data_IF_916045781032
#
_entry.id   IF_916045781032
#
_cell.length_a   1.000
_cell.length_b   1.000
_cell.length_c   1.000
_cell.angle_alpha   90.00
_cell.angle_beta   90.00
_cell.angle_gamma   90.00
#
_symmetry.space_group_name_H-M   'P 1'
#
loop_
_entity.id
_entity.type
_entity.pdbx_description
1 polymer ?
#
# COMPACT_ATOMS: atom_id res chain seq x y z
N UNK A 1 15.64 -25.59 6.35
CA UNK A 1 16.64 -26.18 6.19
C UNK A 1 17.23 -24.76 5.75
N UNK A 2 18.67 -24.76 5.92
CA UNK A 2 19.32 -23.21 5.49
C UNK A 2 20.44 -23.93 4.43
N UNK A 3 20.26 -25.13 4.35
CA UNK A 3 21.43 -25.62 3.07
C UNK A 3 21.64 -24.81 2.29
N UNK A 4 20.56 -24.22 1.20
CA UNK A 4 19.86 -23.46 0.01
C UNK A 4 19.46 -22.09 0.39
N UNK A 5 20.16 -21.57 1.31
CA UNK A 5 20.21 -19.71 2.02
C UNK A 5 21.15 -19.09 0.98
N UNK A 6 22.12 -19.60 0.62
CA UNK A 6 22.91 -18.93 -0.49
C UNK A 6 23.08 -18.96 -1.65
N UNK A 7 21.66 -19.38 -2.05
CA UNK A 7 21.40 -19.62 -3.64
C UNK A 7 20.82 -18.32 -3.85
N UNK A 8 21.27 -18.42 -5.20
CA UNK A 8 20.76 -16.40 -5.46
C UNK A 8 20.33 -17.16 -7.29
N UNK A 9 19.17 -16.76 -7.51
CA UNK A 9 18.65 -16.61 -9.14
C UNK A 9 18.93 -14.96 -9.80
N UNK A 10 18.73 -15.29 -11.47
CA UNK A 10 19.13 -14.34 -11.90
C UNK A 10 17.37 -13.68 -12.12
N UNK A 11 16.23 -14.52 -12.28
CA UNK A 11 15.08 -14.39 -12.34
C UNK A 11 14.17 -15.03 -11.76
N UNK A 12 13.05 -14.53 -11.21
CA UNK A 12 12.40 -15.50 -10.14
C UNK A 12 11.01 -14.60 -10.60
N UNK A 13 10.12 -15.73 -11.30
CA UNK A 13 8.78 -15.40 -11.61
C UNK A 13 8.04 -16.42 -10.60
N UNK A 14 6.98 -16.39 -10.13
CA UNK A 14 6.38 -16.68 -8.82
C UNK A 14 4.92 -16.49 -7.99
N UNK A 15 3.83 -16.84 -8.33
CA UNK A 15 2.87 -16.86 -7.36
C UNK A 15 2.63 -17.46 -6.19
N UNK A 16 3.33 -16.87 -5.22
CA UNK A 16 3.24 -17.79 -3.84
C UNK A 16 2.19 -17.76 -3.15
N UNK A 17 1.98 -18.92 -2.27
CA UNK A 17 0.38 -18.78 -1.45
C UNK A 17 0.36 -17.80 -0.65
N UNK A 18 -0.78 -17.37 -1.17
CA UNK A 18 -1.10 -16.13 -0.04
C UNK A 18 -1.50 -16.17 1.12
N UNK A 19 -1.85 -17.33 1.89
CA UNK A 19 -2.24 -17.87 3.16
C UNK A 19 -1.26 -18.49 4.35
N UNK A 20 -1.17 -17.73 5.53
CA UNK A 20 -0.54 -17.94 6.52
C UNK A 20 -0.66 -19.50 7.11
N UNK A 21 -0.06 -20.34 7.62
CA UNK A 21 -0.80 -21.69 8.73
C UNK A 21 -1.41 -21.10 9.91
N UNK A 22 -2.24 -21.91 10.47
CA UNK A 22 -2.84 -21.51 11.96
C UNK A 22 -1.39 -21.14 12.64
N UNK A 23 -1.57 -20.20 13.67
CA UNK A 23 -0.81 -20.39 14.43
C UNK A 23 0.87 -18.72 13.77
N UNK A 24 0.63 -19.32 12.60
CA UNK A 24 1.34 -18.08 12.23
C UNK A 24 2.83 -19.21 11.60
N UNK A 25 3.70 -18.30 10.84
CA UNK A 25 5.12 -18.88 10.75
C UNK A 25 6.33 -18.40 11.88
N UNK A 26 6.81 -19.11 12.11
CA UNK A 26 8.61 -18.67 13.22
C UNK A 26 9.55 -18.23 12.43
N UNK A 27 9.55 -16.75 11.69
CA UNK A 27 10.56 -16.82 10.87
C UNK A 27 12.16 -17.38 10.85
N UNK A 28 12.81 -17.50 10.46
CA UNK A 28 14.70 -17.26 10.38
C UNK A 28 14.79 -16.10 10.74
N UNK A 29 16.35 -16.30 11.33
CA UNK A 29 16.58 -14.70 12.00
C UNK A 29 17.71 -13.67 10.58
N UNK A 30 17.36 -14.92 9.81
CA UNK A 30 18.04 -14.15 8.01
C UNK A 30 17.37 -13.33 7.38
N UNK A 31 15.78 -13.57 7.84
CA UNK A 31 15.02 -12.58 7.08
C UNK A 31 15.17 -11.23 7.64
N UNK A 32 15.06 -10.19 6.24
CA UNK A 32 15.10 -8.95 6.95
C UNK A 32 14.22 -8.21 7.42
N UNK A 33 13.37 -8.51 7.20
CA UNK A 33 11.32 -8.38 7.24
C UNK A 33 11.17 -9.71 8.35
N UNK A 34 11.00 -9.88 9.74
CA UNK A 34 10.84 -10.44 10.92
C UNK A 34 9.10 -10.40 11.11
N UNK A 35 8.36 -11.50 10.51
CA UNK A 35 7.15 -11.32 10.10
C UNK A 35 6.21 -12.68 10.18
N UNK A 36 5.31 -13.25 11.10
CA UNK A 36 4.43 -14.35 11.45
C UNK A 36 3.71 -14.91 9.91
N UNK A 37 3.92 -13.66 8.92
CA UNK A 37 2.67 -14.05 7.27
C UNK A 37 3.46 -14.01 6.60
N UNK A 38 3.37 -15.56 6.17
CA UNK A 38 4.01 -16.40 5.19
C UNK A 38 4.09 -15.31 3.91
N UNK A 39 3.26 -14.64 3.64
CA UNK A 39 2.81 -13.67 2.21
C UNK A 39 3.97 -12.73 2.19
N UNK A 40 4.67 -12.31 3.61
CA UNK A 40 5.74 -11.33 3.70
C UNK A 40 7.05 -11.94 3.88
N UNK A 41 7.20 -12.98 4.23
CA UNK A 41 8.19 -13.93 4.01
C UNK A 41 8.59 -14.17 2.54
N UNK A 42 8.14 -14.13 2.16
CA UNK A 42 7.88 -14.98 0.51
C UNK A 42 8.63 -14.04 -0.13
N UNK A 43 8.06 -12.58 -0.18
CA UNK A 43 8.12 -11.90 -1.21
C UNK A 43 9.85 -11.44 -0.31
N UNK A 44 10.10 -11.13 0.85
CA UNK A 44 11.40 -10.84 1.61
C UNK A 44 12.56 -12.03 1.00
N UNK A 45 11.89 -13.46 1.01
CA UNK A 45 12.94 -14.48 0.39
C UNK A 45 13.20 -14.13 -1.07
N UNK A 46 12.62 -13.95 -2.03
CA UNK A 46 12.59 -13.70 -3.36
C UNK A 46 13.35 -12.59 -3.75
N UNK A 47 13.02 -11.57 -2.97
CA UNK A 47 13.74 -10.06 -3.13
C UNK A 47 15.65 -10.12 -2.75
N UNK A 48 16.03 -11.14 -1.51
CA UNK A 48 16.88 -11.19 -1.16
C UNK A 48 18.19 -11.84 -2.18
N UNK A 49 17.02 -13.51 -2.82
CA UNK A 49 17.72 -14.16 -3.59
C UNK A 49 18.20 -13.65 -4.89
N UNK A 50 17.88 -12.51 -5.21
CA UNK A 50 18.31 -12.07 -6.42
C UNK A 50 19.74 -11.82 -6.75
N UNK A 51 20.37 -12.11 -7.72
CA UNK A 51 21.86 -11.87 -8.19
C UNK A 51 21.64 -10.27 -8.18
N UNK A 52 23.27 -9.45 -8.11
CA UNK A 52 23.38 -8.07 -8.53
C UNK A 52 22.40 -7.51 -9.28
N UNK A 53 22.25 -8.33 -10.86
CA UNK A 53 21.70 -8.60 -11.73
C UNK A 53 19.84 -8.76 -11.78
N UNK A 54 19.57 -9.44 -10.87
CA UNK A 54 18.63 -10.53 -10.61
C UNK A 54 17.36 -9.62 -11.07
N UNK A 55 16.00 -10.10 -11.82
CA UNK A 55 14.91 -9.56 -12.00
C UNK A 55 13.63 -10.62 -11.21
N UNK A 56 12.64 -9.98 -11.06
CA UNK A 56 11.30 -10.03 -10.93
C UNK A 56 9.87 -10.53 -11.11
N UNK A 57 9.47 -10.97 -11.01
CA UNK A 57 7.56 -11.15 -11.29
C UNK A 57 7.17 -11.46 -10.14
N UNK A 58 6.32 -11.09 -9.53
CA UNK A 58 5.78 -11.63 -7.88
C UNK A 58 4.45 -11.57 -8.08
N UNK A 59 3.41 -12.39 -7.86
CA UNK A 59 2.10 -12.14 -7.66
C UNK A 59 1.93 -11.93 -6.00
N UNK A 60 0.96 -11.08 -5.45
CA UNK A 60 1.27 -10.25 -4.20
C UNK A 60 -0.06 -10.21 -3.81
N UNK A 61 -0.85 -10.59 -2.69
CA UNK A 61 -1.95 -10.25 -2.38
C UNK A 61 -2.16 -8.68 -1.78
N UNK A 62 -3.25 -7.84 -1.98
CA UNK A 62 -3.28 -6.39 -2.13
C UNK A 62 -2.56 -6.15 -0.76
N UNK A 63 -2.96 -7.19 0.67
CA UNK A 63 -2.02 -6.44 1.97
C UNK A 63 -1.26 -5.88 1.96
N UNK A 64 -0.28 -6.83 0.74
CA UNK A 64 1.62 -6.19 0.72
C UNK A 64 1.76 -4.77 0.06
N UNK A 65 0.63 -4.17 -0.26
CA UNK A 65 0.48 -2.94 -1.08
C UNK A 65 0.27 -1.77 -0.51
N UNK A 66 -0.19 -2.05 1.00
CA UNK A 66 -0.56 -0.95 2.05
C UNK A 66 -1.08 -1.43 3.26
N UNK A 67 -1.07 -2.07 3.47
CA UNK A 67 -1.16 -2.67 5.45
C UNK A 67 -0.24 -2.33 6.15
N UNK A 68 -1.00 -1.58 7.22
CA UNK A 68 -0.03 -0.55 8.00
C UNK A 68 0.48 -1.59 9.00
N UNK A 69 0.55 -2.60 9.06
CA UNK A 69 0.97 -3.51 9.97
C UNK A 69 2.98 -3.26 9.91
N UNK A 70 3.65 -3.30 10.98
CA UNK A 70 5.35 -3.00 11.31
C UNK A 70 5.67 -4.01 9.92
N UNK A 71 5.86 -5.36 9.85
CA UNK A 71 6.31 -6.10 8.58
C UNK A 71 5.94 -5.64 7.34
N UNK A 72 4.48 -5.15 7.16
CA UNK A 72 4.34 -4.62 5.56
C UNK A 72 5.29 -3.50 5.23
N UNK A 73 5.05 -2.60 5.90
CA UNK A 73 5.53 -1.15 6.37
C UNK A 73 7.40 -1.82 5.70
N UNK A 74 7.67 -2.29 6.56
CA UNK A 74 9.24 -2.58 6.21
C UNK A 74 9.49 -3.24 5.35
N UNK A 75 8.83 -4.38 4.73
CA UNK A 75 8.70 -5.09 3.23
C UNK A 75 8.93 -4.03 2.50
N UNK A 76 7.63 -2.91 2.53
CA UNK A 76 7.28 -1.91 1.27
C UNK A 76 8.46 -0.94 1.18
N UNK A 77 9.44 -0.78 2.66
CA UNK A 77 10.39 0.27 2.51
C UNK A 77 11.76 -0.70 1.65
N UNK A 78 11.94 -1.64 2.50
CA UNK A 78 13.17 -2.91 1.92
C UNK A 78 13.00 -2.88 0.22
N UNK A 79 11.90 -2.86 -0.27
CA UNK A 79 11.46 -3.04 -1.85
C UNK A 79 11.56 -1.79 -2.48
N UNK A 80 11.05 -0.76 -2.52
CA UNK A 80 11.13 0.10 -2.25
C UNK A 80 12.64 0.96 -3.18
N UNK A 81 13.68 0.50 -2.05
CA UNK A 81 14.70 0.98 -1.92
C UNK A 81 16.00 -0.07 -2.87
N UNK A 82 15.40 -1.01 -2.94
CA UNK A 82 16.61 -2.06 -2.83
C UNK A 82 16.28 -2.90 -4.48
N UNK A 83 14.72 -3.18 -4.59
CA UNK A 83 14.26 -4.07 -5.24
C UNK A 83 13.17 -3.72 -7.07
N UNK A 84 12.90 -2.54 -6.45
CA UNK A 84 10.63 -2.72 -6.76
C UNK A 84 11.06 -1.26 -7.64
N UNK A 85 10.85 -2.27 -9.03
CA UNK A 85 10.51 -0.81 -10.30
C UNK A 85 9.39 -0.52 -10.73
N UNK A 86 8.32 -1.47 -10.30
CA UNK A 86 6.97 -1.23 -11.26
C UNK A 86 6.10 -2.13 -10.00
N UNK A 87 4.68 -1.59 -9.79
CA UNK A 87 3.70 -2.46 -9.29
C UNK A 87 2.39 -2.62 -10.41
N UNK A 88 1.83 -3.17 -10.53
CA UNK A 88 0.60 -3.73 -11.67
C UNK A 88 -0.38 -4.02 -10.76
N UNK A 89 -1.34 -3.27 -10.57
CA UNK A 89 -2.76 -3.54 -9.78
C UNK A 89 -3.33 -4.35 -10.75
N UNK A 90 -4.13 -5.24 -10.24
CA UNK A 90 -5.23 -6.32 -10.90
C UNK A 90 -6.43 -6.42 -10.30
N UNK A 91 -7.59 -6.23 -11.09
CA UNK A 91 -8.89 -6.40 -10.45
C UNK A 91 -9.13 -7.23 -9.60
N UNK A 92 -10.19 -7.09 -8.55
CA UNK A 92 -10.67 -8.21 -7.85
C UNK A 92 -11.70 -9.51 -9.03
N UNK A 93 -11.34 -10.53 -8.80
CA UNK A 93 -11.90 -11.68 -9.87
C UNK A 93 -10.66 -11.67 -10.89
N UNK A 94 -9.71 -11.54 -11.16
CA UNK A 94 -8.80 -12.36 -12.01
C UNK A 94 -8.56 -13.42 -11.45
N UNK A 95 -8.53 -13.80 -10.25
CA UNK A 95 -8.44 -15.55 -9.78
C UNK A 95 -9.48 -15.99 -9.66
N UNK A 96 -10.80 -15.69 -10.21
CA UNK A 96 -12.26 -16.06 -9.62
C UNK A 96 -12.51 -17.95 -10.82
N UNK A 97 -13.11 -18.58 -9.83
CA UNK A 97 -13.46 -18.88 -8.97
C UNK A 97 -12.95 -19.63 -7.66
N UNK A 98 -11.55 -19.36 -8.24
CA UNK A 98 -10.44 -20.50 -7.14
C UNK A 98 -10.43 -18.96 -5.74
N UNK A 99 -9.95 -17.64 -6.24
CA UNK A 99 -9.73 -16.33 -5.18
C UNK A 99 -10.67 -15.46 -5.61
N UNK A 100 -11.49 -14.74 -4.64
CA UNK A 100 -11.83 -13.34 -4.82
C UNK A 100 -10.63 -12.24 -4.41
N UNK A 101 -9.49 -12.49 -3.75
CA UNK A 101 -8.66 -11.70 -3.08
C UNK A 101 -7.90 -11.07 -4.48
N UNK A 102 -8.05 -9.65 -4.41
CA UNK A 102 -7.58 -8.71 -5.17
C UNK A 102 -5.63 -8.85 -5.32
N UNK A 103 -5.15 -9.12 -6.41
CA UNK A 103 -3.82 -9.04 -6.23
C UNK A 103 -2.98 -7.97 -6.77
N UNK A 104 -1.29 -8.37 -6.89
CA UNK A 104 -0.61 -7.16 -7.84
C UNK A 104 0.42 -7.86 -8.25
N UNK A 105 1.19 -7.44 -9.37
CA UNK A 105 2.27 -7.84 -9.58
C UNK A 105 3.42 -7.07 -9.24
N UNK A 106 4.33 -7.70 -8.49
CA UNK A 106 6.00 -6.73 -8.12
C UNK A 106 6.45 -6.68 -9.31
N UNK A 107 6.96 -5.82 -10.14
CA UNK A 107 7.90 -6.63 -10.59
C UNK A 107 9.38 -5.82 -10.14
N UNK A 108 10.46 -6.48 -10.14
CA UNK A 108 11.92 -6.54 -9.29
C UNK A 108 13.17 -6.24 -10.34
N UNK A 109 13.82 -5.48 -10.12
CA UNK A 109 14.89 -5.20 -11.06
C UNK A 109 16.32 -4.70 -10.05
N UNK A 110 17.19 -5.25 -9.32
CA UNK A 110 17.97 -5.30 -8.34
C UNK A 110 18.51 -4.29 -8.63
N UNK A 111 19.27 -4.34 -10.39
CA UNK A 111 20.38 -3.36 -11.01
C UNK A 111 19.04 -1.41 -10.77
N UNK A 112 18.45 -1.51 -11.42
CA UNK A 112 17.15 -0.65 -12.03
C UNK A 112 17.11 0.24 -10.78
N UNK A 113 16.38 -0.53 -9.62
CA UNK A 113 15.72 -0.04 -8.38
C UNK A 113 16.71 0.90 -7.64
N UNK A 114 17.90 0.49 -7.72
CA UNK A 114 19.69 1.52 -7.11
C UNK A 114 19.68 3.22 -7.95
N UNK A 115 19.41 2.71 -9.39
CA UNK A 115 19.91 3.12 -10.41
C UNK A 115 18.47 4.57 -10.67
N UNK A 116 17.12 4.59 -10.60
CA UNK A 116 16.22 5.04 -10.59
C UNK A 116 15.62 5.99 -8.82
N UNK A 117 15.34 7.02 -9.43
CA UNK A 117 14.29 7.52 -7.97
C UNK A 117 13.16 7.85 -8.49
N UNK A 118 12.68 6.85 -9.21
CA UNK A 118 11.37 6.66 -9.76
C UNK A 118 10.37 5.04 -9.62
N UNK A 119 9.63 5.03 -9.77
CA UNK A 119 8.74 3.80 -9.50
C UNK A 119 7.78 3.90 -10.62
N UNK A 120 6.84 2.74 -11.23
CA UNK A 120 5.88 2.95 -11.86
C UNK A 120 4.81 2.24 -11.50
N UNK A 121 3.49 2.59 -11.51
CA UNK A 121 2.38 2.36 -10.61
C UNK A 121 1.36 1.81 -11.98
N UNK A 122 0.91 0.54 -12.73
CA UNK A 122 0.05 0.42 -13.88
C UNK A 122 -1.54 0.05 -13.21
N UNK A 123 -2.67 -0.20 -13.79
CA UNK A 123 -3.59 -0.58 -13.07
C UNK A 123 -4.19 -0.89 -14.50
N UNK A 124 -4.28 -2.27 -14.02
CA UNK A 124 -5.43 -3.13 -15.37
C UNK A 124 -6.85 -2.78 -14.80
N UNK A 125 -7.80 -2.59 -15.66
CA UNK A 125 -9.49 -2.84 -14.89
C UNK A 125 -9.97 -4.20 -15.70
N UNK A 126 -9.25 -4.84 -16.94
CA UNK A 126 -9.96 -6.33 -17.57
C UNK A 126 -8.33 -6.62 -17.94
N UNK A 127 -9.00 -8.20 -17.98
CA UNK A 127 -7.49 -8.93 -18.26
C UNK A 127 -8.08 -9.92 -19.47
N UNK A 128 -8.84 -9.44 -20.38
CA UNK A 128 -9.74 -10.14 -21.63
C UNK A 128 -10.86 -11.25 -21.16
N UNK A 129 -11.08 -11.28 -19.74
CA UNK A 129 -12.20 -12.00 -19.42
C UNK A 129 -13.12 -11.37 -17.97
N UNK A 130 -14.30 -11.71 -18.34
CA UNK A 130 -14.92 -10.93 -16.74
C UNK A 130 -14.99 -11.70 -15.25
N UNK A 131 -14.79 -10.15 -14.57
CA UNK A 131 -14.42 -10.56 -13.08
C UNK A 131 -15.44 -11.58 -12.36
N UNK A 132 -16.23 -12.15 -12.49
CA UNK A 132 -17.43 -12.75 -12.15
C UNK A 132 -16.64 -14.64 -11.92
N UNK A 133 -16.95 -15.24 -11.32
CA UNK A 133 -17.03 -16.75 -11.11
C UNK A 133 -16.64 -17.54 -12.36
N UNK A 134 -17.41 -17.23 -13.40
CA UNK A 134 -17.84 -17.69 -14.53
C UNK A 134 -16.66 -17.43 -15.87
N UNK A 135 -15.31 -16.75 -15.74
CA UNK A 135 -14.55 -15.71 -16.21
C UNK A 135 -14.97 -15.89 -17.69
N UNK A 136 -15.98 -15.36 -18.50
CA UNK A 136 -16.11 -15.51 -19.55
C UNK A 136 -15.56 -14.01 -20.62
N UNK A 137 -14.66 -14.71 -21.93
CA UNK A 137 -14.20 -14.04 -22.38
C UNK A 137 -14.78 -12.25 -22.99
N UNK A 138 -14.27 -11.04 -22.96
CA UNK A 138 -15.02 -10.15 -23.13
C UNK A 138 -13.95 -9.66 -24.36
N UNK A 139 -14.14 -8.41 -24.66
CA UNK A 139 -13.70 -7.67 -25.78
C UNK A 139 -12.21 -6.50 -25.46
N UNK A 140 -12.53 -6.13 -24.10
CA UNK A 140 -11.40 -5.41 -23.39
C UNK A 140 -10.31 -6.23 -22.59
N UNK A 141 -9.10 -6.14 -22.32
CA UNK A 141 -7.91 -6.35 -22.18
C UNK A 141 -6.98 -5.14 -21.90
N UNK A 142 -6.62 -4.62 -21.05
CA UNK A 142 -5.40 -3.78 -20.46
C UNK A 142 -3.92 -4.40 -20.22
N UNK A 143 -3.89 -5.62 -20.46
CA UNK A 143 -3.05 -6.62 -20.30
C UNK A 143 -1.53 -5.89 -21.48
N UNK A 144 -1.76 -6.44 -22.82
CA UNK A 144 -1.02 -6.34 -23.60
C UNK A 144 -0.43 -4.62 -24.01
N UNK A 145 -1.53 -2.96 -23.67
CA UNK A 145 -1.00 -2.27 -23.37
C UNK A 145 -0.20 -2.04 -22.64
N UNK A 146 -0.16 -2.09 -21.36
CA UNK A 146 0.29 -2.27 -20.04
C UNK A 146 1.42 -3.04 -20.04
N UNK A 147 1.51 -4.04 -20.86
CA UNK A 147 3.11 -4.87 -20.99
C UNK A 147 3.65 -4.18 -22.26
N UNK A 148 3.32 -3.26 -23.06
CA UNK A 148 3.95 -2.54 -24.12
C UNK A 148 4.47 -1.16 -23.22
N UNK A 149 3.89 -0.58 -22.39
CA UNK A 149 4.30 0.64 -21.57
C UNK A 149 5.22 0.57 -20.36
N UNK A 150 5.02 -0.72 -20.00
CA UNK A 150 6.37 -1.23 -18.47
C UNK A 150 7.36 -1.76 -19.82
N UNK A 151 7.60 -2.41 -20.93
CA UNK A 151 8.60 -2.55 -21.36
C UNK A 151 9.06 -1.11 -22.08
N UNK A 152 8.57 -0.68 -22.00
CA UNK A 152 9.15 1.15 -22.29
C UNK A 152 9.73 1.76 -21.25
N UNK A 153 8.88 2.10 -20.48
CA UNK A 153 9.65 2.06 -18.71
C UNK A 153 10.88 1.83 -18.83
N UNK A 154 11.12 0.81 -18.65
CA UNK A 154 12.28 -0.67 -18.31
C UNK A 154 13.04 0.02 -19.58
N UNK A 155 12.99 -0.17 -20.19
CA UNK A 155 14.17 0.43 -22.06
C UNK A 155 14.56 1.62 -21.71
N UNK A 156 14.12 2.48 -21.27
CA UNK A 156 14.13 3.52 -20.80
C UNK A 156 15.08 4.07 -19.41
N UNK A 157 14.92 2.63 -18.36
CA UNK A 157 15.54 2.86 -17.21
C UNK A 157 16.83 2.39 -17.71
N UNK A 158 17.27 1.36 -18.55
CA UNK A 158 18.58 0.24 -19.01
C UNK A 158 19.33 1.65 -19.77
N UNK A 159 18.75 2.27 -20.05
CA UNK A 159 19.39 3.06 -21.48
C UNK A 159 19.82 4.11 -20.40
N UNK A 160 19.46 4.86 -19.56
CA UNK A 160 19.71 6.10 -18.94
C UNK A 160 18.83 7.05 -19.73
N UNK A 161 17.56 6.79 -20.07
CA UNK A 161 16.71 8.04 -20.49
C UNK A 161 15.83 8.52 -19.39
N UNK A 162 15.56 10.07 -19.45
CA UNK A 162 14.65 10.59 -18.59
C UNK A 162 13.13 10.17 -18.85
N UNK A 163 12.32 9.69 -18.13
CA UNK A 163 11.14 9.25 -18.17
C UNK A 163 10.67 10.54 -17.89
N UNK A 164 10.58 11.55 -17.57
CA UNK A 164 9.79 12.63 -17.39
C UNK A 164 8.75 13.15 -18.34
N UNK A 165 9.03 12.44 -19.92
CA UNK A 165 8.33 12.75 -20.56
C UNK A 165 7.53 11.82 -20.95
N UNK A 166 7.93 10.27 -20.63
CA UNK A 166 6.91 9.59 -20.69
C UNK A 166 5.72 9.20 -19.65
N UNK A 167 4.69 9.17 -20.63
CA UNK A 167 3.06 9.87 -20.20
C UNK A 167 2.39 8.27 -20.63
N UNK A 168 2.29 7.40 -19.61
CA UNK A 168 1.65 5.87 -19.98
C UNK A 168 0.22 5.88 -19.66
N UNK A 169 -0.72 5.51 -20.69
CA UNK A 169 -2.16 5.51 -20.47
C UNK A 169 -2.93 4.93 -19.36
N UNK A 170 -2.04 3.93 -19.19
CA UNK A 170 -2.70 3.03 -17.65
C UNK A 170 -1.74 3.22 -16.74
N UNK A 171 -1.25 3.76 -16.45
CA UNK A 171 -0.12 3.63 -15.08
C UNK A 171 0.09 5.40 -14.76
N UNK A 172 1.24 5.99 -13.68
CA UNK A 172 1.84 6.51 -13.59
C UNK A 172 3.10 6.15 -13.24
N UNK A 173 4.24 7.40 -12.96
CA UNK A 173 5.25 7.67 -13.34
C UNK A 173 5.66 8.48 -11.51
N UNK A 174 6.16 7.81 -10.28
CA UNK A 174 6.27 8.90 -9.37
C UNK A 174 7.54 8.59 -8.57
N UNK A 175 8.09 9.62 -7.94
CA UNK A 175 9.61 9.55 -7.17
C UNK A 175 9.57 9.12 -6.27
N UNK A 176 9.68 8.25 -5.70
CA UNK A 176 10.42 7.69 -4.69
C UNK A 176 9.88 7.98 -3.50
N UNK A 177 10.80 9.13 -3.37
CA UNK A 177 10.81 10.18 -2.16
C UNK A 177 9.24 10.82 -1.91
N UNK A 178 7.97 10.84 -3.10
CA UNK A 178 6.95 11.27 -2.64
C UNK A 178 6.32 9.86 -2.11
N UNK A 179 6.40 8.23 -2.49
CA UNK A 179 6.33 7.40 -1.95
C UNK A 179 6.35 6.83 -0.41
N UNK A 180 8.11 7.55 -0.24
CA UNK A 180 8.65 7.40 0.91
C UNK A 180 7.99 8.56 2.13
N UNK A 181 7.13 9.30 1.91
CA UNK A 181 7.28 11.12 2.58
C UNK A 181 6.40 10.27 3.90
N UNK A 182 5.55 9.59 3.79
CA UNK A 182 4.27 9.34 5.11
C UNK A 182 5.16 7.95 5.43
N UNK A 183 6.37 7.89 5.48
CA UNK A 183 6.90 6.54 6.58
C UNK A 183 6.24 5.26 6.15
N UNK A 184 4.60 5.34 5.60
CA UNK A 184 4.06 4.12 4.71
C UNK A 184 4.58 3.37 4.34
N UNK A 185 5.27 3.73 2.76
CA UNK A 185 5.68 2.93 1.93
C UNK A 185 4.56 2.71 0.93
N UNK A 186 3.25 3.39 0.82
CA UNK A 186 2.14 2.64 0.58
C UNK A 186 2.62 2.37 -1.21
N UNK A 187 1.61 1.59 -1.67
CA UNK A 187 2.20 0.97 -3.51
C UNK A 187 1.10 1.15 -4.24
N UNK A 188 0.58 1.83 -3.21
CA UNK A 188 -1.22 1.73 -3.98
C UNK A 188 -0.89 2.86 -4.85
N UNK A 189 -1.05 2.67 -6.62
CA UNK A 189 -0.67 4.00 -7.40
C UNK A 189 -1.63 5.23 -7.20
N UNK A 190 -2.82 4.67 -7.13
CA UNK A 190 -4.12 6.10 -6.96
C UNK A 190 -3.82 6.60 -5.88
N UNK A 191 -3.07 6.85 -5.17
CA UNK A 191 -2.77 7.72 -3.95
C UNK A 191 -2.10 8.65 -4.52
N UNK A 192 -1.06 8.87 -5.33
CA UNK A 192 0.59 9.16 -6.14
C UNK A 192 -0.24 9.81 -7.33
N UNK A 193 -1.47 9.81 -8.02
CA UNK A 193 -2.06 10.45 -9.25
C UNK A 193 -2.64 11.91 -8.45
N UNK A 194 -2.18 12.75 -9.16
CA UNK A 194 -2.42 14.21 -8.58
C UNK A 194 -3.64 13.78 -8.65
N UNK A 195 -4.70 14.27 -7.70
CA UNK A 195 -6.07 14.59 -7.26
C UNK A 195 -6.88 15.62 -8.53
N UNK A 196 -6.60 15.73 -10.09
CA UNK A 196 -6.77 15.98 -11.02
C UNK A 196 -8.67 15.60 -10.57
N UNK A 197 -9.47 16.67 -11.04
CA UNK A 197 -10.85 16.95 -10.10
C UNK A 197 -11.22 15.53 -10.85
N UNK A 198 -11.88 14.38 -9.59
CA UNK A 198 -12.97 13.45 -10.40
C UNK A 198 -14.17 14.27 -10.78
N UNK A 199 -14.49 13.72 -11.70
CA UNK A 199 -15.80 14.68 -12.62
C UNK A 199 -17.06 14.70 -11.67
N UNK A 200 -16.85 15.32 -10.77
CA UNK A 200 -18.32 15.66 -10.13
C UNK A 200 -18.37 16.90 -10.32
N UNK A 201 -20.28 16.94 -10.20
CA UNK A 201 -21.08 18.25 -10.31
C UNK A 201 -20.37 18.99 -9.23
N UNK A 202 -19.98 18.70 -7.81
CA UNK A 202 -19.78 19.35 -6.68
C UNK A 202 -18.55 20.28 -6.84
N UNK A 203 -18.17 21.33 -6.35
CA UNK A 203 -16.70 21.61 -5.81
C UNK A 203 -16.28 21.25 -4.82
N UNK A 204 -15.14 20.47 -5.46
CA UNK A 204 -13.86 19.86 -4.57
C UNK A 204 -13.20 21.51 -3.30
N UNK A 205 -12.49 20.62 -2.24
CA UNK A 205 -12.08 21.77 -1.41
C UNK A 205 -11.33 20.76 -0.66
N UNK A 206 -10.57 20.79 -0.07
CA UNK A 206 -9.78 20.16 0.73
C UNK A 206 -10.20 20.52 2.39
N UNK A 207 -10.41 19.34 3.06
CA UNK A 207 -10.93 19.27 3.99
C UNK A 207 -10.42 20.31 5.05
N UNK A 208 -9.54 20.29 5.43
CA UNK A 208 -8.70 21.22 5.82
C UNK A 208 -9.02 23.06 5.65
N UNK A 209 -9.25 23.11 4.50
CA UNK A 209 -10.06 24.95 4.32
C UNK A 209 -11.45 24.45 4.73
N UNK A 210 -12.16 23.32 5.43
CA UNK A 210 -13.61 23.51 5.56
C UNK A 210 -13.35 23.05 7.12
N UNK A 211 -12.63 22.85 7.90
CA UNK A 211 -12.79 22.63 9.33
C UNK A 211 -11.64 22.91 10.20
N UNK A 212 -11.78 23.35 11.07
CA UNK A 212 -11.32 24.10 12.26
C UNK A 212 -10.73 23.29 13.30
N UNK A 213 -9.70 22.66 13.65
CA UNK A 213 -8.74 21.69 14.76
C UNK A 213 -9.42 22.18 16.21
N UNK A 214 -9.53 21.75 16.80
CA UNK A 214 -9.68 22.41 18.03
C UNK A 214 -8.65 21.69 19.32
N UNK A 215 -7.66 21.95 19.87
CA UNK A 215 -7.00 21.27 20.88
C UNK A 215 -7.71 21.80 22.42
N UNK A 216 -8.39 20.68 22.91
CA UNK A 216 -8.63 20.84 24.32
C UNK A 216 -8.37 21.62 25.14
N UNK A 217 -8.38 22.76 25.93
CA UNK A 217 -7.88 23.01 26.78
C UNK A 217 -7.01 22.75 27.95
N UNK A 218 -7.50 21.54 28.60
CA UNK A 218 -6.93 20.96 29.20
C UNK A 218 -7.16 19.15 29.02
N UNK A 219 -6.06 18.39 29.37
CA UNK A 219 -6.49 16.83 28.76
C UNK A 219 -6.75 16.52 30.22
N UNK A 220 -7.71 16.09 30.03
CA UNK A 220 -8.45 15.07 31.58
C UNK A 220 -7.86 13.55 31.36
N UNK A 221 -7.42 12.89 32.33
CA UNK A 221 -6.71 11.36 32.15
C UNK A 221 -7.73 10.55 32.41
N UNK A 222 -7.93 9.28 31.35
CA UNK A 222 -9.64 8.62 31.87
C UNK A 222 -9.58 7.80 33.31
N UNK A 223 -8.45 7.97 34.25
CA UNK A 223 -8.58 7.23 35.08
C UNK A 223 -9.26 8.75 36.46
N UNK A 224 -9.20 10.29 35.68
CA UNK A 224 -9.90 10.97 36.16
C UNK A 224 -11.55 10.95 36.27
N UNK A 225 -11.81 10.09 35.18
CA UNK A 225 -13.06 10.20 34.84
C UNK A 225 -14.09 10.05 35.75
N UNK A 226 -15.52 10.63 36.48
CA UNK A 226 -16.43 10.42 37.31
C UNK A 226 -17.35 9.20 36.76
N UNK A 227 -18.42 8.54 37.53
CA UNK A 227 -18.90 8.10 37.06
C UNK A 227 -20.43 9.19 36.79
N UNK A 228 -20.37 9.97 37.46
CA UNK A 228 -21.12 11.59 37.53
C UNK A 228 -20.64 12.81 37.43
N UNK A 229 -21.23 13.77 37.04
CA UNK A 229 -20.77 15.08 37.35
C UNK A 229 -21.49 15.91 36.41
N UNK A 230 -21.19 17.22 36.26
CA UNK A 230 -22.13 18.65 35.53
C UNK A 230 -21.67 18.40 34.23
N UNK A 231 -20.35 17.93 33.72
CA UNK A 231 -20.19 17.84 32.40
C UNK A 231 -19.59 16.56 31.73
N UNK A 232 -20.46 16.28 31.04
CA UNK A 232 -19.96 14.90 29.92
C UNK A 232 -18.59 14.88 29.17
N UNK A 233 -18.03 13.78 29.21
CA UNK A 233 -16.38 13.78 28.61
C UNK A 233 -16.89 12.57 27.36
N UNK A 234 -16.67 13.22 26.34
CA UNK A 234 -16.74 12.82 24.93
C UNK A 234 -15.44 12.11 24.48
N UNK A 235 -14.97 11.04 24.39
CA UNK A 235 -13.64 10.67 23.68
C UNK A 235 -13.93 9.79 22.77
N UNK A 236 -12.61 8.63 22.01
CA UNK A 236 -12.76 8.23 20.93
C UNK A 236 -13.44 6.68 21.18
N UNK A 237 -13.99 6.07 22.48
CA UNK A 237 -14.42 4.85 23.10
C UNK A 237 -15.57 4.93 21.95
N UNK A 238 -16.50 3.83 22.39
CA UNK A 238 -17.79 3.24 22.19
C UNK A 238 -18.61 3.86 22.98
N UNK A 239 -18.77 4.12 23.51
CA UNK A 239 -19.72 5.23 24.63
C UNK A 239 -19.86 6.03 24.06
N UNK A 240 -21.02 6.56 24.05
CA UNK A 240 -21.58 8.06 23.92
C UNK A 240 -21.23 9.18 25.00
N UNK A 241 -20.94 8.74 26.05
CA UNK A 241 -20.35 9.51 26.94
C UNK A 241 -19.30 8.84 28.03
N UNK A 242 -18.07 9.18 27.92
CA UNK A 242 -16.91 7.97 28.28
C UNK A 242 -16.77 8.58 29.95
N UNK A 243 -17.67 9.47 30.29
CA UNK A 243 -17.16 9.84 31.98
C UNK A 243 -17.20 11.31 32.41
N UNK A 244 -17.69 11.48 33.09
CA UNK A 244 -18.35 13.23 33.98
C UNK A 244 -16.74 13.60 34.22
N UNK A 245 -16.97 15.13 34.22
CA UNK A 245 -15.66 16.09 35.01
C UNK A 245 -16.61 17.16 35.51
N UNK A 246 -16.23 17.94 36.21
CA UNK A 246 -16.55 19.59 37.57
C UNK A 246 -15.78 20.44 36.97
N UNK A 247 -14.06 20.30 36.35
CA UNK A 247 -13.68 20.73 35.96
C UNK A 247 -14.05 21.59 34.86
N UNK A 248 -14.17 23.08 35.07
CA UNK A 248 -14.71 23.67 34.11
C UNK A 248 -13.43 24.68 33.09
N UNK A 249 -12.81 24.29 33.56
CA UNK A 249 -11.10 24.60 32.63
C UNK A 249 -10.62 23.88 30.99
N UNK A 250 -11.72 22.51 31.40
CA UNK A 250 -11.19 21.54 30.82
C UNK A 250 -12.69 21.76 29.48
N UNK A 251 -13.21 22.93 29.61
CA UNK A 251 -14.42 22.61 28.65
C UNK A 251 -14.03 23.33 26.98
N UNK A 252 -14.64 22.98 26.36
CA UNK A 252 -14.98 23.22 24.86
C UNK A 252 -16.39 23.67 24.61
N UNK A 253 -16.25 24.61 24.21
CA UNK A 253 -17.25 25.63 23.89
C UNK A 253 -17.34 25.96 22.11
N UNK A 254 -17.64 24.81 21.57
CA UNK A 254 -17.91 24.98 19.96
C UNK A 254 -18.73 26.09 19.53
N UNK A 255 -18.80 26.49 18.65
CA UNK A 255 -19.75 27.24 17.86
C UNK A 255 -20.36 26.66 16.77
N UNK A 256 -19.96 25.47 16.45
CA UNK A 256 -20.43 24.40 15.32
C UNK A 256 -20.50 23.20 15.93
N UNK A 257 -20.90 21.84 15.51
CA UNK A 257 -20.89 20.92 16.03
C UNK A 257 -19.58 20.31 15.76
N UNK A 258 -19.20 19.25 16.64
CA UNK A 258 -17.44 18.92 16.51
C UNK A 258 -17.75 17.41 15.84
N UNK A 259 -16.83 17.17 15.31
CA UNK A 259 -16.53 15.69 15.08
C UNK A 259 -15.37 15.26 15.90
N UNK A 260 -15.33 14.17 16.88
CA UNK A 260 -14.11 13.45 17.35
C UNK A 260 -13.13 12.80 16.71
N UNK A 261 -12.73 12.81 16.14
CA UNK A 261 -11.68 11.62 15.16
C UNK A 261 -11.09 10.55 16.41
N UNK A 262 -10.91 9.54 16.05
CA UNK A 262 -10.42 8.55 16.43
C UNK A 262 -9.12 8.48 16.16
#
# INVERSE_FOLDING_TARGET
>A
SQDRWNEYADVVLANPPFMSPKGGIKPHNRFSVQSKRSEVLFVDYMAEHLTPSGRAGIIVPEGIIFQSQTAYTQLRKMLLEGYLVAVVSLPAGVFNPYSGVKTSILILDKSLAKKTDTIAFFKIKNDGFGLGAQRRPIDTNDLPPAQAEIAEYLRRLRAGESVADFQPTLGLIVDKAKVAANGEYNLSGDRYRDGGPTPTKYPCRRIDSLVETITPPVKIQKTAFAESGRFPIIDQSQEEIAGWTDDESALIRPSKPLVIFG
#
